data_IF_539875680054
#
_entry.id   IF_539875680054
#
_cell.length_a   1.000
_cell.length_b   1.000
_cell.length_c   1.000
_cell.angle_alpha   90.00
_cell.angle_beta   90.00
_cell.angle_gamma   90.00
#
_symmetry.space_group_name_H-M   'P 1'
#
loop_
_entity.id
_entity.type
_entity.pdbx_description
1 polymer ?
#
# COMPACT_ATOMS: atom_id res chain seq x y z
N UNK A 1 3.00 -9.75 15.68
CA UNK A 1 1.28 -10.28 15.56
C UNK A 1 1.47 -11.45 16.63
N UNK A 2 1.88 -12.82 16.38
CA UNK A 2 1.76 -14.55 16.65
C UNK A 2 1.27 -14.32 18.42
N UNK A 3 1.80 -13.60 18.32
CA UNK A 3 2.04 -13.21 20.63
C UNK A 3 0.36 -12.61 21.25
N UNK A 4 -0.09 -11.98 19.86
CA UNK A 4 -1.93 -11.63 20.27
C UNK A 4 -2.42 -12.35 20.89
N UNK A 5 -3.09 -11.93 22.08
CA UNK A 5 -4.21 -12.80 23.13
C UNK A 5 -5.47 -12.24 23.91
N UNK A 6 -6.29 -12.74 24.06
CA UNK A 6 -6.86 -12.00 25.19
C UNK A 6 -6.69 -11.21 26.72
N UNK A 7 -5.19 -11.55 26.72
CA UNK A 7 -4.24 -10.98 28.02
C UNK A 7 -4.16 -9.30 27.58
N UNK A 8 -4.13 -9.27 26.21
CA UNK A 8 -4.30 -7.73 25.96
C UNK A 8 -5.34 -6.80 26.20
N UNK A 9 -6.28 -7.44 27.09
CA UNK A 9 -7.42 -6.19 27.74
C UNK A 9 -7.23 -6.11 29.16
N UNK A 10 -7.70 -5.09 29.85
CA UNK A 10 -7.59 -4.77 30.87
C UNK A 10 -8.74 -5.17 31.81
N UNK A 11 -9.03 -5.76 32.73
CA UNK A 11 -9.91 -5.94 34.04
C UNK A 11 -11.45 -6.95 33.06
N UNK A 12 -12.38 -6.20 33.44
CA UNK A 12 -13.45 -6.98 33.01
C UNK A 12 -13.67 -6.19 31.33
N UNK A 13 -13.11 -5.69 30.89
CA UNK A 13 -13.45 -5.37 29.41
C UNK A 13 -13.84 -6.39 28.51
N UNK A 14 -14.91 -6.44 27.84
CA UNK A 14 -15.58 -7.52 26.98
C UNK A 14 -14.47 -8.11 25.96
N UNK A 15 -14.78 -9.32 25.71
CA UNK A 15 -13.75 -10.06 24.72
C UNK A 15 -13.77 -9.10 23.17
N UNK A 16 -14.96 -8.35 23.06
CA UNK A 16 -14.93 -7.70 21.43
C UNK A 16 -14.24 -6.60 21.28
N UNK A 17 -13.55 -5.94 22.82
CA UNK A 17 -12.49 -5.19 22.55
C UNK A 17 -11.41 -4.93 21.81
N UNK A 18 -11.08 -6.88 22.30
CA UNK A 18 -9.67 -7.39 21.82
C UNK A 18 -9.59 -6.53 20.01
N UNK A 19 -10.65 -6.56 19.11
CA UNK A 19 -10.80 -6.10 17.69
C UNK A 19 -10.06 -4.59 17.94
N UNK A 20 -10.64 -3.46 18.53
CA UNK A 20 -10.34 -2.11 18.83
C UNK A 20 -8.26 -2.17 19.51
N UNK A 21 -7.98 -3.41 20.58
CA UNK A 21 -6.94 -3.26 21.00
C UNK A 21 -5.69 -3.85 20.19
N UNK A 22 -5.97 -4.57 18.93
CA UNK A 22 -5.44 -5.29 18.08
C UNK A 22 -5.15 -4.27 16.81
N UNK A 23 -5.84 -3.09 16.60
CA UNK A 23 -5.49 -1.88 15.53
C UNK A 23 -4.53 -1.43 16.10
N UNK A 24 -3.81 -1.29 16.47
CA UNK A 24 -2.29 -0.86 16.64
C UNK A 24 -1.51 -1.65 16.33
N UNK A 25 -1.65 -2.47 16.72
CA UNK A 25 -0.76 -3.61 16.58
C UNK A 25 -0.22 -4.30 15.28
N UNK A 26 -1.53 -4.68 14.77
CA UNK A 26 -1.50 -4.41 13.06
C UNK A 26 -0.91 -3.01 12.32
N UNK A 27 -1.27 -2.25 12.73
CA UNK A 27 -0.79 -0.87 11.99
C UNK A 27 0.97 -0.21 12.78
N UNK A 28 1.16 -0.93 13.72
CA UNK A 28 2.83 -0.67 14.29
C UNK A 28 3.37 -0.07 13.49
N UNK A 29 3.61 -0.63 12.29
CA UNK A 29 4.59 0.12 10.99
C UNK A 29 4.00 1.28 10.20
N UNK A 30 3.15 1.76 10.74
CA UNK A 30 2.38 2.85 10.10
C UNK A 30 3.35 4.23 10.00
N UNK A 31 4.32 4.66 11.04
CA UNK A 31 5.24 5.15 11.64
C UNK A 31 6.48 4.96 10.49
N UNK A 32 6.83 3.62 10.36
CA UNK A 32 8.47 3.74 9.86
C UNK A 32 7.79 3.81 8.24
N UNK A 33 6.50 3.23 7.69
CA UNK A 33 6.46 3.84 6.38
C UNK A 33 6.43 4.84 6.05
N UNK A 34 6.25 5.80 6.77
CA UNK A 34 5.79 7.46 6.08
C UNK A 34 7.54 7.55 6.48
N UNK A 35 8.03 7.47 7.42
CA UNK A 35 9.72 7.77 7.89
C UNK A 35 10.62 7.18 6.24
N UNK A 36 10.36 5.81 6.02
CA UNK A 36 11.15 5.32 4.68
C UNK A 36 10.16 6.18 3.56
N UNK A 37 9.40 6.25 3.37
CA UNK A 37 8.47 7.38 2.19
C UNK A 37 9.53 8.35 1.89
N UNK A 38 9.58 9.54 3.25
CA UNK A 38 10.11 10.94 3.34
C UNK A 38 11.51 10.30 2.38
N UNK A 39 12.48 9.27 2.67
CA UNK A 39 13.83 9.10 2.00
C UNK A 39 13.65 9.24 0.71
N UNK A 40 12.48 8.52 -0.20
CA UNK A 40 12.34 8.48 -1.16
C UNK A 40 12.01 9.72 -1.54
N UNK A 41 12.98 10.45 -2.96
CA UNK A 41 12.93 12.09 -3.45
C UNK A 41 13.19 12.81 -2.48
N UNK A 42 13.37 12.22 -0.77
CA UNK A 42 13.63 13.31 0.02
C UNK A 42 15.30 14.23 -0.06
N UNK A 43 14.93 14.97 0.39
CA UNK A 43 16.60 16.40 0.80
C UNK A 43 16.75 16.34 1.66
N UNK A 44 18.11 16.60 1.85
CA UNK A 44 18.68 16.77 3.15
C UNK A 44 19.24 18.14 2.92
N UNK A 45 18.84 19.41 3.60
CA UNK A 45 19.29 20.85 3.62
C UNK A 45 19.58 21.31 5.30
N UNK A 46 20.37 22.69 5.41
CA UNK A 46 20.68 23.05 6.54
C UNK A 46 19.56 23.76 6.96
N UNK A 47 19.26 24.03 7.86
CA UNK A 47 18.01 25.14 8.31
C UNK A 47 18.93 26.46 8.94
N UNK A 48 19.98 26.29 9.46
CA UNK A 48 20.81 27.68 9.35
C UNK A 48 20.67 28.13 7.51
N UNK A 49 20.43 28.93 7.35
CA UNK A 49 20.70 29.86 6.64
C UNK A 49 21.92 30.78 6.66
N UNK A 50 23.20 30.12 6.24
CA UNK A 50 24.87 31.06 6.04
C UNK A 50 24.43 31.27 5.03
N UNK A 51 26.07 31.83 4.09
CA UNK A 51 26.17 31.67 2.52
C UNK A 51 27.04 30.99 2.31
N UNK A 52 26.53 29.51 2.40
CA UNK A 52 27.02 28.28 2.32
C UNK A 52 25.99 27.14 2.55
N UNK A 53 24.96 27.73 2.89
CA UNK A 53 24.04 26.45 3.13
C UNK A 53 23.59 25.94 1.99
N UNK A 54 24.00 24.26 1.41
CA UNK A 54 23.57 23.77 0.33
C UNK A 54 22.42 23.04 0.46
N UNK A 55 21.90 22.02 -0.34
CA UNK A 55 21.08 21.16 -0.16
C UNK A 55 21.16 19.80 -1.00
N UNK A 56 20.99 18.58 -1.14
CA UNK A 56 21.26 17.32 -2.04
C UNK A 56 20.31 16.36 -1.39
N UNK A 57 20.14 15.73 -2.65
CA UNK A 57 19.18 14.43 -2.31
C UNK A 57 19.61 13.94 -1.67
N UNK A 58 19.20 13.01 -0.84
CA UNK A 58 19.17 12.20 -0.21
C UNK A 58 19.99 10.50 -1.37
N UNK A 59 21.10 10.01 -0.77
CA UNK A 59 21.84 9.49 -1.36
C UNK A 59 20.99 8.04 -2.24
N UNK A 60 21.68 7.76 -3.18
CA UNK A 60 21.12 6.57 -4.17
C UNK A 60 20.32 5.02 -3.08
N UNK A 61 21.64 4.95 -2.79
CA UNK A 61 21.77 3.52 -2.13
C UNK A 61 20.65 3.52 -0.47
N UNK A 62 20.22 4.71 0.03
CA UNK A 62 19.26 4.75 0.97
C UNK A 62 18.05 4.63 0.54
N UNK A 63 17.82 6.02 -0.81
CA UNK A 63 16.36 5.31 -1.54
C UNK A 63 16.25 4.28 -2.01
N UNK A 64 16.75 3.12 -2.41
CA UNK A 64 16.66 1.80 -2.91
C UNK A 64 16.40 1.07 -1.94
N UNK A 65 16.86 1.30 -0.44
CA UNK A 65 16.89 0.68 0.92
C UNK A 65 16.04 1.08 1.48
N UNK A 66 15.47 2.28 1.47
CA UNK A 66 13.95 2.56 1.68
C UNK A 66 12.60 1.92 0.72
N UNK A 67 12.89 2.32 -0.64
CA UNK A 67 11.94 1.33 -1.33
C UNK A 67 11.88 -0.05 -0.75
N UNK A 68 13.20 -0.59 -1.02
CA UNK A 68 12.84 -2.16 -0.90
C UNK A 68 11.88 -2.58 0.63
N UNK A 69 12.11 -1.69 1.86
CA UNK A 69 11.86 -1.51 3.25
C UNK A 69 9.94 -1.78 2.84
N UNK A 70 9.68 -0.38 1.71
CA UNK A 70 8.39 0.00 1.60
C UNK A 70 7.46 -1.33 1.10
N UNK A 71 8.04 -1.84 0.31
CA UNK A 71 7.73 -2.65 -0.97
C UNK A 71 7.44 -4.24 0.20
N UNK A 72 8.67 -4.73 0.83
CA UNK A 72 8.58 -5.38 1.77
C UNK A 72 6.73 -5.56 2.72
N UNK A 73 6.66 -4.50 3.01
CA UNK A 73 5.20 -4.08 3.97
C UNK A 73 3.96 -4.55 2.90
N UNK A 74 4.53 -4.88 1.71
CA UNK A 74 2.72 -5.09 0.92
C UNK A 74 3.11 -6.66 0.63
N UNK A 75 4.21 -7.22 0.96
CA UNK A 75 4.47 -8.70 0.76
C UNK A 75 2.89 -9.33 1.42
N UNK A 76 2.60 -10.77 1.23
CA UNK A 76 1.29 -10.98 1.36
C UNK A 76 1.04 -11.41 3.23
N UNK A 77 2.69 -12.09 3.78
CA UNK A 77 3.17 -12.38 5.09
C UNK A 77 3.19 -11.20 5.33
N UNK A 78 3.54 -10.13 5.25
CA UNK A 78 3.30 -8.70 6.27
C UNK A 78 2.36 -8.34 6.60
N UNK A 79 1.41 -8.84 5.55
CA UNK A 79 -0.25 -8.39 5.99
C UNK A 79 -0.96 -9.60 6.64
N UNK A 80 -0.51 -10.59 6.59
CA UNK A 80 -1.38 -11.90 6.88
C UNK A 80 -1.29 -11.91 8.53
N UNK A 81 -2.84 -12.35 9.21
CA UNK A 81 -2.96 -12.16 10.75
C UNK A 81 -3.01 -13.58 10.90
N UNK A 82 -2.38 -13.93 11.51
CA UNK A 82 -2.34 -15.70 12.18
C UNK A 82 -3.71 -15.92 12.34
N UNK A 83 -4.62 -17.43 11.80
CA UNK A 83 -5.82 -17.81 12.03
C UNK A 83 -6.27 -18.15 13.60
N UNK A 84 -4.81 -18.20 14.67
CA UNK A 84 -5.35 -18.20 15.87
C UNK A 84 -5.68 -16.57 16.47
N UNK A 85 -4.99 -15.89 16.00
CA UNK A 85 -5.60 -14.36 16.02
C UNK A 85 -6.76 -14.25 15.65
N UNK A 86 -7.14 -14.24 14.39
CA UNK A 86 -8.10 -13.57 14.21
C UNK A 86 -9.84 -14.65 14.71
N UNK A 87 -9.44 -15.80 15.08
CA UNK A 87 -10.53 -16.27 16.08
C UNK A 87 -10.71 -15.52 17.24
N UNK A 88 -9.75 -14.90 17.69
CA UNK A 88 -10.00 -13.95 18.70
C UNK A 88 -10.53 -12.64 18.92
N UNK A 89 -10.76 -12.07 17.71
CA UNK A 89 -10.93 -10.86 17.27
C UNK A 89 -13.00 -11.31 16.77
N UNK A 90 -13.48 -11.42 18.06
CA UNK A 90 -14.93 -11.26 18.25
C UNK A 90 -15.54 -10.31 17.67
N UNK A 91 -17.00 -10.36 17.39
CA UNK A 91 -17.79 -8.94 17.28
C UNK A 91 -17.86 -8.17 18.95
N UNK A 92 -17.94 -7.51 18.91
CA UNK A 92 -18.11 -6.17 19.99
C UNK A 92 -19.53 -6.82 20.39
N UNK A 93 -20.14 -6.47 21.74
CA UNK A 93 -21.22 -7.04 22.25
C UNK A 93 -21.89 -6.10 23.54
N UNK A 94 -23.13 -6.51 23.83
CA UNK A 94 -23.46 -5.48 24.35
C UNK A 94 -23.94 -3.54 23.34
N UNK A 95 -23.17 -2.86 24.98
CA UNK A 95 -23.54 -1.15 24.46
C UNK A 95 -22.08 -1.09 23.73
N UNK A 96 -21.44 -1.81 22.99
CA UNK A 96 -19.90 -1.79 22.33
C UNK A 96 -20.23 -1.63 21.39
N UNK A 97 -19.65 -0.88 20.44
CA UNK A 97 -20.13 -0.62 19.08
C UNK A 97 -18.48 -0.07 18.62
N UNK A 98 -18.59 -0.04 16.89
CA UNK A 98 -16.91 0.18 16.05
C UNK A 98 -17.29 1.67 16.12
N UNK A 99 -15.71 2.10 16.44
CA UNK A 99 -15.87 3.47 16.47
C UNK A 99 -14.87 3.68 15.35
N UNK A 100 -14.55 5.26 15.57
CA UNK A 100 -13.33 5.67 13.88
C UNK A 100 -12.04 4.70 14.28
N UNK A 101 -11.63 4.76 15.56
CA UNK A 101 -10.49 4.03 16.02
C UNK A 101 -10.42 2.46 15.72
N UNK A 102 -12.13 1.86 15.07
CA UNK A 102 -12.16 0.47 14.99
C UNK A 102 -11.68 0.28 13.06
N UNK A 103 -11.27 -0.96 12.72
CA UNK A 103 -11.46 -1.51 11.30
C UNK A 103 -12.16 -1.42 10.62
N UNK A 104 -12.42 -0.41 9.58
CA UNK A 104 -14.13 -0.39 8.62
C UNK A 104 -13.75 -2.25 8.02
N UNK A 105 -14.75 -2.85 7.56
CA UNK A 105 -14.80 -3.91 7.13
C UNK A 105 -16.31 -4.10 6.24
N UNK A 106 -15.46 -4.49 4.91
CA UNK A 106 -16.06 -4.76 3.70
C UNK A 106 -17.37 -6.15 4.46
N UNK A 107 -17.12 -6.65 5.33
CA UNK A 107 -18.15 -8.43 5.44
C UNK A 107 -18.95 -8.06 6.82
N UNK A 108 -19.02 -6.76 7.34
CA UNK A 108 -20.11 -6.62 8.58
C UNK A 108 -19.26 -6.24 9.60
N UNK A 109 -19.62 -7.10 10.77
CA UNK A 109 -19.35 -7.30 11.87
C UNK A 109 -18.28 -8.41 12.53
N UNK A 110 -17.49 -9.35 11.23
CA UNK A 110 -16.48 -9.96 11.64
C UNK A 110 -15.10 -9.36 11.16
N UNK A 111 -14.18 -9.90 11.64
CA UNK A 111 -13.13 -9.42 10.83
C UNK A 111 -12.64 -9.39 9.94
N UNK A 112 -12.59 -8.36 9.36
CA UNK A 112 -12.13 -8.24 7.84
C UNK A 112 -10.52 -8.61 7.54
N UNK A 113 -10.07 -9.56 7.66
CA UNK A 113 -8.26 -9.55 7.41
C UNK A 113 -7.76 -8.68 5.83
N UNK A 114 -8.89 -8.77 4.83
CA UNK A 114 -8.70 -8.41 3.98
C UNK A 114 -8.75 -6.83 3.61
N UNK A 115 -10.01 -6.56 4.27
CA UNK A 115 -9.89 -5.29 4.58
C UNK A 115 -9.03 -4.29 5.26
N UNK A 116 -8.36 -4.85 6.23
CA UNK A 116 -6.84 -5.10 7.34
C UNK A 116 -5.95 -4.39 6.09
N UNK A 117 -5.29 -5.73 4.84
CA UNK A 117 -4.70 -5.70 4.62
C UNK A 117 -4.62 -4.23 3.70
N UNK A 118 -5.92 -4.20 2.99
CA UNK A 118 -6.04 -3.10 2.34
C UNK A 118 -5.87 -1.84 2.46
N UNK A 119 -6.25 -1.38 3.95
CA UNK A 119 -5.86 -0.46 4.66
C UNK A 119 -4.28 -0.13 4.50
N UNK A 120 -3.62 -0.79 4.91
CA UNK A 120 -2.09 -0.69 5.54
C UNK A 120 -1.47 -0.99 4.10
N UNK A 121 -1.81 -1.62 2.87
CA UNK A 121 -1.37 -1.56 1.97
C UNK A 121 -1.17 -0.55 1.30
N UNK A 122 -2.83 -0.01 1.36
CA UNK A 122 -3.00 1.78 0.41
C UNK A 122 -1.81 2.50 1.27
N UNK A 123 -2.25 2.81 2.42
CA UNK A 123 -1.33 3.66 3.42
C UNK A 123 0.19 3.41 2.84
N UNK A 124 0.85 2.45 2.28
CA UNK A 124 2.32 2.64 2.09
C UNK A 124 2.16 3.16 0.82
N UNK A 125 1.37 2.77 -0.09
CA UNK A 125 1.38 2.60 -1.72
C UNK A 125 0.79 4.10 -2.21
N UNK A 126 0.13 4.92 -0.86
CA UNK A 126 -0.29 6.25 -1.10
C UNK A 126 1.15 6.95 -1.02
N UNK A 127 1.76 6.65 0.36
CA UNK A 127 3.10 7.41 0.52
C UNK A 127 4.09 7.06 -0.40
N UNK A 128 4.27 6.43 -1.19
CA UNK A 128 5.22 6.21 -1.95
C UNK A 128 4.94 6.82 -3.56
N UNK A 129 3.69 7.00 -3.97
CA UNK A 129 3.10 7.16 -5.24
C UNK A 129 2.43 9.35 -4.81
N UNK A 130 2.92 9.56 -4.32
CA UNK A 130 2.80 10.65 -3.79
C UNK A 130 3.15 11.79 -4.83
N UNK A 131 2.29 12.75 -5.62
CA UNK A 131 2.69 13.49 -6.80
C UNK A 131 3.54 14.15 -6.84
N UNK A 132 4.14 14.94 -5.69
CA UNK A 132 5.37 15.81 -5.34
C UNK A 132 6.52 15.15 -4.93
N UNK A 133 6.35 13.92 -4.27
CA UNK A 133 7.90 12.60 -4.62
C UNK A 133 8.13 12.74 -6.08
N UNK A 134 7.32 11.57 -6.69
CA UNK A 134 7.39 11.44 -7.94
C UNK A 134 8.37 12.83 -8.78
N UNK A 135 8.00 13.56 -9.04
CA UNK A 135 8.46 14.83 -9.34
C UNK A 135 9.99 14.98 -8.94
N UNK A 136 10.14 15.35 -7.53
CA UNK A 136 11.40 15.19 -7.01
C UNK A 136 12.26 13.57 -7.39
N UNK A 137 11.62 12.79 -7.35
CA UNK A 137 12.65 11.71 -7.53
C UNK A 137 12.94 11.98 -9.59
N UNK A 138 12.08 12.65 -10.47
CA UNK A 138 12.11 12.81 -11.90
C UNK A 138 13.90 13.77 -11.63
N UNK A 139 13.53 15.09 -10.56
CA UNK A 139 14.21 15.93 -10.58
C UNK A 139 15.37 15.62 -10.08
N UNK A 140 16.01 14.41 -9.58
CA UNK A 140 17.30 14.43 -9.06
C UNK A 140 17.28 13.13 -10.12
N UNK A 141 16.81 12.30 -10.38
CA UNK A 141 17.42 11.34 -11.39
C UNK A 141 17.78 12.11 -13.00
N UNK A 142 16.87 13.30 -13.52
CA UNK A 142 17.94 13.97 -14.69
C UNK A 142 18.86 14.83 -14.14
N UNK A 143 19.28 15.17 -12.99
CA UNK A 143 20.73 15.83 -12.60
C UNK A 143 21.57 14.94 -12.64
N UNK A 144 21.12 13.28 -11.84
CA UNK A 144 22.02 12.52 -11.51
C UNK A 144 21.87 11.40 -11.87
N UNK A 145 21.82 10.63 -12.86
CA UNK A 145 21.61 9.41 -13.22
C UNK A 145 22.22 8.14 -12.31
N UNK A 146 23.07 8.26 -11.04
CA UNK A 146 22.76 7.05 -10.08
C UNK A 146 21.64 7.36 -9.23
N UNK A 147 21.11 8.53 -9.33
CA UNK A 147 19.37 8.19 -8.55
C UNK A 147 18.75 7.59 -8.90
N UNK A 148 17.68 7.12 -8.00
CA UNK A 148 16.46 6.32 -7.82
C UNK A 148 15.67 7.17 -9.18
N UNK A 149 15.48 6.32 -10.06
CA UNK A 149 13.86 6.61 -11.37
C UNK A 149 13.20 6.41 -10.59
N UNK A 150 11.98 7.59 -11.39
CA UNK A 150 10.14 6.87 -11.19
C UNK A 150 9.99 5.52 -12.18
N UNK A 151 10.69 4.72 -13.31
CA UNK A 151 10.74 3.82 -13.74
C UNK A 151 11.21 2.62 -12.69
N UNK A 152 12.31 2.78 -12.32
CA UNK A 152 12.63 1.65 -11.31
C UNK A 152 11.99 1.59 -10.45
N UNK A 153 11.58 2.66 -9.26
CA UNK A 153 10.44 2.52 -8.40
C UNK A 153 9.42 1.54 -8.75
N UNK A 154 8.71 2.13 -10.19
CA UNK A 154 7.77 1.85 -10.29
C UNK A 154 7.56 0.48 -11.04
N UNK A 155 8.28 0.01 -11.38
CA UNK A 155 8.94 -1.35 -12.15
C UNK A 155 8.94 -2.64 -11.11
N UNK A 156 9.84 -2.51 -9.65
CA UNK A 156 9.86 -3.09 -8.72
C UNK A 156 8.99 -2.60 -7.86
N UNK A 157 7.32 -1.74 -7.80
CA UNK A 157 6.79 -1.86 -7.52
C UNK A 157 5.34 -3.05 -8.08
N UNK A 158 5.69 -2.51 -9.37
CA UNK A 158 5.11 -3.85 -10.30
C UNK A 158 5.20 -5.34 -9.99
N UNK A 159 6.45 -5.39 -9.88
CA UNK A 159 7.34 -6.87 -9.98
C UNK A 159 6.66 -7.43 -8.54
N UNK A 160 7.03 -6.87 -7.37
CA UNK A 160 6.77 -6.97 -5.99
C UNK A 160 5.26 -7.36 -5.62
N UNK A 161 4.56 -6.50 -6.57
CA UNK A 161 3.15 -7.08 -6.08
C UNK A 161 2.24 -7.59 -7.49
N UNK A 162 1.37 -6.94 -8.32
CA UNK A 162 0.72 -7.68 -9.29
C UNK A 162 1.71 -8.10 -10.65
N UNK A 163 2.88 -7.86 -11.21
CA UNK A 163 3.59 -9.16 -11.59
C UNK A 163 4.28 -10.17 -11.29
N UNK A 164 4.08 -10.29 -9.54
CA UNK A 164 4.63 -11.31 -8.55
C UNK A 164 3.61 -12.47 -9.13
N UNK A 165 4.20 -13.73 -8.82
CA UNK A 165 3.72 -14.96 -9.61
C UNK A 165 3.58 -15.23 -7.37
N UNK A 166 2.36 -15.24 -7.31
CA UNK A 166 1.91 -16.48 -6.07
C UNK A 166 1.64 -17.73 -5.96
N UNK A 167 1.59 -18.30 -5.37
CA UNK A 167 1.55 -20.01 -4.92
C UNK A 167 -0.49 -19.65 -4.53
N UNK A 168 -1.11 -20.33 -5.51
CA UNK A 168 -2.70 -20.37 -4.42
C UNK A 168 -2.72 -20.86 -3.29
N UNK A 169 -2.54 -20.42 -2.77
CA UNK A 169 -2.70 -20.75 -0.64
C UNK A 169 -3.46 -19.37 -0.05
N UNK A 170 -3.60 -19.57 1.36
CA UNK A 170 -4.72 -18.88 2.51
C UNK A 170 -3.98 -17.76 1.93
N UNK A 171 -2.84 -17.02 1.60
CA UNK A 171 -2.71 -15.77 0.98
C UNK A 171 -2.71 -15.01 0.08
N UNK A 172 -4.09 -15.62 -0.83
CA UNK A 172 -3.79 -15.31 -2.31
C UNK A 172 -4.92 -14.30 -1.91
N UNK A 173 -5.98 -14.30 -1.14
CA UNK A 173 -7.17 -12.94 -1.22
C UNK A 173 -6.15 -12.11 -0.40
N UNK A 174 -5.00 -11.91 0.44
CA UNK A 174 -4.47 -11.02 0.31
C UNK A 174 -3.75 -10.14 -0.94
N UNK A 175 -2.98 -10.70 -1.75
CA UNK A 175 -2.05 -10.47 -2.98
C UNK A 175 -2.77 -9.88 -3.64
N UNK A 176 -4.10 -10.14 -4.51
CA UNK A 176 -4.90 -10.18 -4.98
C UNK A 176 -6.23 -8.40 -4.26
N UNK A 177 -5.91 -8.37 -3.15
CA UNK A 177 -6.60 -7.00 -2.63
C UNK A 177 -5.17 -5.68 -3.11
N UNK A 178 -4.14 -6.37 -2.39
CA UNK A 178 -3.01 -5.70 -3.05
C UNK A 178 -2.79 -5.33 -4.33
N UNK A 179 -2.50 -5.87 -5.07
CA UNK A 179 -2.78 -5.67 -6.12
C UNK A 179 -4.14 -4.81 -7.03
N UNK A 180 -5.09 -4.92 -6.73
CA UNK A 180 -5.85 -4.00 -6.35
C UNK A 180 -5.68 -2.67 -6.17
N UNK A 181 -5.04 -2.40 -4.98
CA UNK A 181 -4.72 -1.00 -4.10
C UNK A 181 -3.95 -0.78 -5.17
N UNK A 182 -2.64 -1.48 -5.39
CA UNK A 182 -1.46 -0.73 -6.14
C UNK A 182 -1.92 0.07 -7.65
N UNK A 183 -2.60 -0.93 -8.23
CA UNK A 183 -3.34 -0.46 -9.53
C UNK A 183 -4.47 0.63 -9.55
N UNK A 184 -5.60 1.05 -8.42
CA UNK A 184 -6.00 1.58 -7.55
C UNK A 184 -5.33 3.18 -7.89
N UNK A 185 -4.34 3.15 -6.90
CA UNK A 185 -3.30 4.30 -6.44
C UNK A 185 -2.44 4.58 -7.73
N UNK A 186 -1.97 3.84 -8.28
CA UNK A 186 -1.52 4.38 -9.78
C UNK A 186 -2.41 5.31 -10.76
N UNK A 187 -3.85 4.43 -11.36
CA UNK A 187 -4.64 5.05 -11.74
C UNK A 187 -4.70 6.14 -11.20
N UNK A 188 -5.11 6.54 -9.59
CA UNK A 188 -5.00 8.18 -9.58
C UNK A 188 -3.84 9.42 -9.36
N UNK A 189 -2.75 8.54 -9.46
CA UNK A 189 -1.79 9.28 -9.58
C UNK A 189 -1.53 9.68 -11.18
N UNK A 190 -1.45 8.66 -11.85
CA UNK A 190 -1.62 9.41 -13.22
C UNK A 190 -2.49 10.33 -13.49
N UNK A 191 -3.79 10.55 -12.79
CA UNK A 191 -4.67 11.33 -12.84
C UNK A 191 -4.69 12.71 -12.35
N UNK A 192 -3.79 12.92 -11.31
CA UNK A 192 -3.33 13.94 -10.24
C UNK A 192 -2.63 15.08 -11.11
N UNK A 193 -3.44 15.92 -10.94
CA UNK A 193 -2.78 17.39 -11.58
C UNK A 193 -1.66 17.93 -11.21
N UNK A 194 -1.35 17.35 -9.60
CA UNK A 194 0.27 17.19 -9.36
C UNK A 194 0.79 16.65 -10.05
N UNK A 195 0.61 15.48 -10.69
CA UNK A 195 1.85 14.67 -11.10
C UNK A 195 2.23 15.22 -12.77
N UNK A 196 3.64 15.40 -12.39
CA UNK A 196 4.01 15.47 -13.77
C UNK A 196 3.71 15.00 -14.92
N UNK A 197 3.52 16.01 -16.41
CA UNK A 197 3.29 15.72 -17.42
C UNK A 197 3.96 14.16 -17.64
N UNK A 198 5.70 14.27 -18.13
CA UNK A 198 6.27 13.20 -18.10
C UNK A 198 6.48 12.16 -17.31
N UNK A 199 5.66 12.62 -16.11
CA UNK A 199 5.89 11.16 -15.04
C UNK A 199 4.36 10.83 -15.34
N UNK A 200 3.24 11.17 -15.74
CA UNK A 200 2.11 11.04 -16.26
C UNK A 200 1.89 10.06 -17.52
N UNK A 201 2.80 10.54 -18.81
CA UNK A 201 3.27 9.47 -19.18
C UNK A 201 3.69 8.34 -18.79
N UNK A 202 5.31 8.15 -18.31
CA UNK A 202 6.08 6.82 -18.05
C UNK A 202 4.79 6.10 -16.85
N UNK A 203 4.27 6.45 -16.38
CA UNK A 203 3.44 5.78 -15.75
C UNK A 203 1.81 4.92 -16.52
N UNK A 204 1.50 5.62 -17.24
CA UNK A 204 0.62 5.59 -18.30
C UNK A 204 0.88 4.35 -19.40
N UNK A 205 2.35 4.40 -19.61
CA UNK A 205 2.69 3.15 -20.01
C UNK A 205 3.10 2.25 -19.54
N UNK A 206 3.76 2.03 -18.25
CA UNK A 206 4.12 1.21 -17.24
C UNK A 206 2.49 0.38 -17.05
N UNK A 207 1.70 0.78 -16.98
CA UNK A 207 0.17 0.13 -17.02
C UNK A 207 -0.45 -0.51 -18.15
N UNK A 208 -0.03 0.09 -18.79
CA UNK A 208 -0.43 -0.84 -20.46
C UNK A 208 0.52 -1.79 -20.24
N UNK A 209 2.15 -1.82 -19.80
CA UNK A 209 2.76 -2.97 -19.75
C UNK A 209 2.11 -3.94 -18.91
N UNK A 210 1.29 -3.49 -17.77
CA UNK A 210 1.31 -3.71 -16.65
C UNK A 210 0.00 -5.05 -17.56
N UNK A 211 -0.82 -4.38 -18.16
CA UNK A 211 -2.03 -5.08 -18.43
C UNK A 211 -1.53 -6.06 -19.17
N UNK A 212 -0.82 -5.84 -19.81
CA UNK A 212 -0.32 -7.02 -21.48
C UNK A 212 0.48 -7.94 -20.75
N UNK A 213 1.03 -8.15 -19.29
CA UNK A 213 1.71 -9.01 -18.43
C UNK A 213 0.60 -9.85 -17.88
N UNK A 214 -0.64 -9.08 -17.20
CA UNK A 214 -1.23 -9.57 -16.15
C UNK A 214 -2.44 -10.36 -17.20
N UNK A 215 -2.43 -10.06 -18.24
CA UNK A 215 -3.01 -10.75 -19.52
C UNK A 215 -2.73 -12.34 -19.69
N UNK A 216 -1.44 -12.12 -19.72
CA UNK A 216 -0.03 -13.54 -20.61
C UNK A 216 -0.01 -14.32 -19.62
N UNK A 217 0.11 -13.85 -17.63
CA UNK A 217 -0.29 -14.46 -16.33
C UNK A 217 -1.55 -15.02 -16.35
N UNK A 218 -2.73 -14.65 -16.98
CA UNK A 218 -3.70 -15.19 -16.56
C UNK A 218 -3.76 -16.64 -17.24
N UNK A 219 -3.26 -16.87 -18.43
CA UNK A 219 -3.52 -18.00 -19.19
C UNK A 219 -2.62 -19.34 -19.05
N UNK A 220 -1.97 -18.80 -17.92
CA UNK A 220 -1.43 -19.81 -16.70
C UNK A 220 -1.19 -20.39 -15.30
N UNK A 221 -2.61 -19.39 -15.10
CA UNK A 221 -2.88 -19.43 -13.46
C UNK A 221 -4.08 -20.57 -13.27
N UNK A 222 -4.40 -21.14 -12.34
CA UNK A 222 -5.79 -21.39 -12.08
C UNK A 222 -7.08 -20.41 -12.18
N UNK A 223 -7.81 -21.11 -12.56
CA UNK A 223 -9.50 -20.37 -12.44
C UNK A 223 -9.60 -18.91 -11.38
N UNK A 224 -9.62 -19.55 -10.33
CA UNK A 224 -9.57 -18.04 -9.39
C UNK A 224 -8.31 -17.26 -9.81
N UNK A 225 -6.98 -17.75 -9.97
CA UNK A 225 -6.03 -16.27 -9.91
C UNK A 225 -6.39 -15.98 -10.94
N UNK A 226 -6.92 -16.44 -12.19
CA UNK A 226 -6.70 -15.88 -13.70
C UNK A 226 -8.44 -15.08 -13.57
N UNK A 227 -9.27 -15.53 -13.06
CA UNK A 227 -10.38 -14.26 -12.98
C UNK A 227 -9.78 -13.39 -12.31
N UNK A 228 -8.78 -12.85 -11.48
CA UNK A 228 -8.54 -11.94 -10.99
C UNK A 228 -7.95 -11.01 -11.64
N UNK A 229 -6.54 -11.84 -12.41
CA UNK A 229 -5.87 -10.92 -13.19
C UNK A 229 -6.70 -10.59 -14.55
N UNK A 230 -7.59 -11.07 -15.02
CA UNK A 230 -8.02 -10.44 -16.41
C UNK A 230 -9.37 -9.45 -16.02
N UNK A 231 -9.85 -9.83 -14.52
CA UNK A 231 -10.79 -8.21 -14.12
C UNK A 231 -9.88 -6.70 -13.86
N UNK A 232 -8.86 -7.32 -13.33
CA UNK A 232 -7.59 -5.77 -12.75
C UNK A 232 -6.53 -5.73 -14.24
N UNK A 233 -6.46 -6.44 -15.01
CA UNK A 233 -6.04 -6.15 -16.24
C UNK A 233 -7.22 -5.31 -17.39
N UNK A 234 -8.30 -5.48 -17.04
CA UNK A 234 -9.69 -4.81 -17.48
C UNK A 234 -10.20 -3.64 -16.74
N UNK A 235 -10.02 -3.56 -15.85
CA UNK A 235 -10.05 -2.57 -14.87
C UNK A 235 -8.64 -1.27 -14.82
N UNK A 236 -7.60 -1.51 -15.23
CA UNK A 236 -6.32 -0.76 -15.22
C UNK A 236 -6.70 -0.14 -17.09
N UNK A 237 -7.55 -1.05 -17.99
CA UNK A 237 -7.65 -0.61 -19.13
C UNK A 237 -8.89 0.84 -19.53
N UNK A 238 -9.28 0.20 -18.83
CA UNK A 238 -10.64 1.21 -18.46
C UNK A 238 -10.43 2.74 -17.38
N UNK A 239 -9.36 2.13 -16.80
CA UNK A 239 -8.61 3.08 -16.11
C UNK A 239 -8.04 4.27 -16.49
N UNK A 240 -7.50 3.76 -18.12
CA UNK A 240 -6.44 4.47 -18.43
C UNK A 240 -7.13 5.65 -19.81
N UNK A 241 -8.59 4.95 -19.22
CA UNK A 241 -9.39 5.77 -20.80
C UNK A 241 -10.65 6.34 -20.22
N UNK A 242 -10.96 6.19 -18.91
CA UNK A 242 -12.10 6.44 -18.01
C UNK A 242 -12.04 7.39 -16.69
N UNK A 243 -12.10 9.08 -17.09
CA UNK A 243 -10.99 9.62 -15.81
C UNK A 243 -12.48 9.33 -14.71
N UNK A 244 -13.12 9.55 -14.83
CA UNK A 244 -14.30 8.71 -13.81
C UNK A 244 -14.40 7.88 -13.00
N UNK A 245 -13.85 6.67 -14.03
CA UNK A 245 -13.94 5.26 -13.30
C UNK A 245 -12.59 4.81 -12.16
N UNK A 246 -13.21 4.44 -11.21
CA UNK A 246 -12.61 3.92 -10.09
C UNK A 246 -12.34 2.62 -9.76
N UNK A 247 -11.63 1.88 -9.85
CA UNK A 247 -11.25 0.58 -9.77
C UNK A 247 -12.00 0.12 -7.95
N UNK A 248 -11.37 0.69 -6.97
CA UNK A 248 -12.03 0.47 -5.82
C UNK A 248 -13.09 1.93 -5.38
N UNK A 249 -13.95 1.19 -5.42
CA UNK A 249 -15.29 2.48 -5.18
C UNK A 249 -15.14 3.58 -3.66
N UNK A 250 -15.19 2.48 -3.16
CA UNK A 250 -15.28 3.34 -1.31
C UNK A 250 -13.76 2.65 -0.87
N UNK A 251 -12.66 2.89 -0.99
CA UNK A 251 -11.25 2.83 -0.42
C UNK A 251 -12.11 2.55 1.79
N UNK A 252 -11.35 1.47 2.29
CA UNK A 252 -11.68 1.82 3.54
C UNK A 252 -10.39 2.64 4.01
N UNK A 253 -11.29 3.14 4.86
CA UNK A 253 -10.15 4.34 5.69
C UNK A 253 -9.39 3.66 6.90
N UNK A 254 -8.42 4.38 7.31
CA UNK A 254 -7.62 4.02 8.17
C UNK A 254 -7.94 4.45 9.48
N UNK A 255 -8.08 3.79 10.37
CA UNK A 255 -8.49 4.03 12.03
C UNK A 255 -7.04 5.20 12.48
N UNK A 256 -7.53 6.51 12.48
CA UNK A 256 -6.58 7.66 13.04
C UNK A 256 -5.35 7.24 13.84
N UNK A 257 -6.07 6.42 15.12
CA UNK A 257 -4.91 6.09 16.56
C UNK A 257 -5.32 7.21 17.07
N UNK A 258 -4.36 7.25 18.21
CA UNK A 258 -3.30 8.34 18.84
C UNK A 258 -2.93 8.37 17.83
N UNK A 259 -2.05 10.10 18.45
CA UNK A 259 -0.93 10.04 18.56
C UNK A 259 0.39 10.12 19.05
N UNK A 260 1.26 9.49 18.83
CA UNK A 260 2.59 8.79 19.33
C UNK A 260 3.35 10.19 19.47
#
# INVERSE_FOLDING_TARGET
IEGFNHRALLGDQPLGELSDAFVPIYLLTRFQINAAAKLIGGANYSFVQDKTSSWHFVAPEQQKAALKALLDTLMPESLDVPINVIQYLVPKSGNYQATRESFASGIGVLPDQLGMAEVLSRHTVTNLLTPKRLNRVNQAYITDREQLSVSDLVNELLDDTLLKRQKTNTQTGIWMRVNAVVADALLQTVRDPNTAPEIQALLSERLQYAVSQLKRKAKRADDYQAAHLQWLAKSIEKGLTEVSFKLINKPLPMPPGSPI
#
